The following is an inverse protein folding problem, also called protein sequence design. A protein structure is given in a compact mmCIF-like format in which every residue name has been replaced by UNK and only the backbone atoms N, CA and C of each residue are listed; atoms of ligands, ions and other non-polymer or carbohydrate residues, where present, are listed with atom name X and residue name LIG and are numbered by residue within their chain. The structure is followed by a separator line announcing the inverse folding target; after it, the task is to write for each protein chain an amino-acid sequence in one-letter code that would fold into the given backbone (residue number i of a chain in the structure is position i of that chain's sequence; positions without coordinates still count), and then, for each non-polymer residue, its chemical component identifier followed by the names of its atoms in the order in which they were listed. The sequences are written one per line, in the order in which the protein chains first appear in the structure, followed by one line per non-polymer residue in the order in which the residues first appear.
data_IF_975511679746
#
_entry.id   IF_975511679746
#
_cell.length_a   1.000
_cell.length_b   1.000
_cell.length_c   1.000
_cell.angle_alpha   90.00
_cell.angle_beta   90.00
_cell.angle_gamma   90.00
#
_symmetry.space_group_name_H-M   'P 1'
#
loop_
_entity.id
_entity.type
_entity.pdbx_description
1 polymer ?
#
# COMPACT_ATOMS: atom_id res chain seq x y z
N UNK A 1 -14.28 -0.81 14.59
CA UNK A 1 -12.56 0.12 14.77
C UNK A 1 -12.08 0.05 15.79
N UNK A 2 -10.86 -0.32 16.14
CA UNK A 2 -10.14 -0.51 17.35
C UNK A 2 -9.75 1.31 17.65
N UNK A 3 -10.45 1.24 19.38
CA UNK A 3 -10.22 2.98 19.73
C UNK A 3 -8.72 2.90 20.17
N UNK A 4 -8.04 3.28 19.26
CA UNK A 4 -6.15 2.82 18.99
C UNK A 4 -6.44 5.00 18.69
N UNK A 5 -6.23 5.55 19.73
CA UNK A 5 -5.73 6.85 19.85
C UNK A 5 -4.51 7.12 18.59
N UNK A 6 -4.59 8.14 17.73
CA UNK A 6 -3.87 8.90 16.36
C UNK A 6 -2.48 8.58 16.75
N UNK A 7 -2.18 8.92 17.80
CA UNK A 7 -0.65 9.01 18.28
C UNK A 7 0.23 7.74 18.57
N UNK A 8 -1.43 6.58 19.00
CA UNK A 8 -0.35 5.70 19.20
C UNK A 8 -0.87 4.36 18.20
N UNK A 9 -0.99 4.67 17.24
CA UNK A 9 -1.68 3.95 15.84
C UNK A 9 -0.16 3.35 15.16
N UNK A 10 0.64 4.34 14.70
CA UNK A 10 2.41 3.99 14.13
C UNK A 10 2.64 2.24 15.50
N UNK A 11 2.88 2.91 16.63
CA UNK A 11 3.45 2.24 17.70
C UNK A 11 2.64 1.05 17.77
N UNK A 12 1.52 0.73 17.77
CA UNK A 12 0.97 -0.28 17.55
C UNK A 12 1.32 -1.15 16.52
N UNK A 13 1.13 -0.31 15.13
CA UNK A 13 0.84 -1.08 13.85
C UNK A 13 2.22 -1.98 13.86
N UNK A 14 3.63 -1.16 14.26
CA UNK A 14 4.68 -1.37 13.90
C UNK A 14 5.28 -2.73 14.67
N UNK A 15 4.36 -3.07 16.09
CA UNK A 15 4.91 -4.37 16.82
C UNK A 15 4.02 -5.67 15.89
N UNK A 16 3.35 -5.48 14.85
CA UNK A 16 2.44 -6.40 14.15
C UNK A 16 3.85 -6.69 12.86
N UNK A 17 4.59 -5.79 12.77
CA UNK A 17 5.13 -6.24 11.85
C UNK A 17 6.44 -7.33 11.73
N UNK A 18 7.21 -7.99 10.83
CA UNK A 18 7.49 -9.46 10.90
C UNK A 18 8.85 -9.60 9.58
N UNK A 19 9.61 -10.20 9.76
CA UNK A 19 10.24 -10.90 8.44
C UNK A 19 11.31 -9.39 7.74
N UNK A 20 10.79 -9.30 6.78
CA UNK A 20 11.07 -8.03 5.66
C UNK A 20 10.76 -6.75 6.02
N UNK A 21 9.45 -6.20 6.49
CA UNK A 21 8.26 -5.55 7.11
C UNK A 21 9.47 -4.69 8.30
N UNK A 22 9.61 -6.08 9.56
CA UNK A 22 10.53 -5.37 10.49
C UNK A 22 12.07 -4.96 10.58
N UNK A 23 12.34 -5.55 9.33
CA UNK A 23 14.19 -4.77 9.08
C UNK A 23 13.97 -3.47 8.34
N UNK A 24 13.24 -3.30 6.83
CA UNK A 24 13.00 -1.97 6.42
C UNK A 24 12.42 -1.67 7.41
N UNK A 25 11.80 -1.32 8.56
CA UNK A 25 11.30 -0.24 9.68
C UNK A 25 12.10 -0.28 10.47
N UNK A 26 12.81 -1.13 11.05
CA UNK A 26 14.15 -0.81 12.17
C UNK A 26 15.16 -0.05 11.38
N UNK A 27 15.27 -0.28 9.87
CA UNK A 27 16.69 0.55 9.53
C UNK A 27 16.04 2.12 9.26
N UNK A 28 15.08 2.26 9.02
CA UNK A 28 14.41 3.77 9.07
C UNK A 28 14.54 4.26 9.74
N UNK A 29 14.25 3.46 11.04
CA UNK A 29 14.18 4.02 12.81
C UNK A 29 15.44 4.42 13.23
N UNK A 30 16.57 4.19 12.32
CA UNK A 30 17.98 4.21 12.20
C UNK A 30 18.42 5.57 12.15
N UNK A 31 17.70 5.30 10.62
CA UNK A 31 18.09 6.70 9.64
C UNK A 31 17.25 7.63 10.61
N UNK A 32 15.88 7.94 10.55
CA UNK A 32 15.15 9.18 10.63
C UNK A 32 15.47 9.33 12.60
N UNK A 33 15.58 8.54 13.43
CA UNK A 33 16.06 8.61 15.05
C UNK A 33 14.74 8.33 15.21
N UNK A 34 14.68 7.48 16.76
CA UNK A 34 13.48 7.38 17.57
C UNK A 34 11.96 8.35 17.44
N UNK A 35 12.69 9.79 17.89
CA UNK A 35 11.69 10.68 18.36
C UNK A 35 11.05 10.84 16.82
N UNK A 36 11.56 11.02 15.83
CA UNK A 36 11.02 11.26 14.70
C UNK A 36 10.32 10.35 14.21
N UNK A 37 10.56 9.27 14.26
CA UNK A 37 9.85 8.18 14.24
C UNK A 37 8.12 7.56 14.05
N UNK A 38 8.72 7.66 15.56
CA UNK A 38 7.49 7.62 16.30
C UNK A 38 6.26 9.01 16.26
N UNK A 39 6.62 10.00 15.64
CA UNK A 39 6.06 11.14 15.00
C UNK A 39 5.48 11.36 13.81
N UNK A 40 5.72 10.43 12.92
CA UNK A 40 5.25 10.17 11.88
C UNK A 40 3.44 10.05 12.35
N UNK A 41 3.02 9.95 10.70
CA UNK A 41 1.42 10.10 10.87
C UNK A 41 1.47 8.97 10.32
N UNK A 42 0.04 8.03 11.07
CA UNK A 42 -0.52 6.99 9.88
C UNK A 42 -0.17 6.84 8.49
N UNK A 43 -0.48 8.19 7.79
CA UNK A 43 -0.08 8.26 6.61
C UNK A 43 1.19 7.73 6.23
N UNK A 44 1.85 8.76 6.74
CA UNK A 44 4.13 8.08 6.98
C UNK A 44 4.19 6.71 6.46
N UNK A 45 3.66 5.92 7.74
CA UNK A 45 3.48 4.60 7.52
C UNK A 45 3.42 3.74 6.42
N UNK A 46 1.97 4.19 5.87
CA UNK A 46 1.51 3.27 5.01
C UNK A 46 2.13 4.30 3.63
N UNK A 47 2.93 5.21 3.91
CA UNK A 47 3.76 5.49 2.20
C UNK A 47 5.17 4.10 2.21
N UNK A 48 5.75 4.33 3.88
CA UNK A 48 6.77 2.98 3.80
C UNK A 48 6.62 1.57 3.49
N UNK A 49 5.22 1.55 3.80
CA UNK A 49 4.68 0.40 3.22
C UNK A 49 4.18 -0.38 2.24
N UNK A 50 3.91 1.14 1.58
CA UNK A 50 3.77 1.09 0.12
C UNK A 50 4.90 0.68 -0.99
N UNK A 51 5.82 1.55 -0.23
CA UNK A 51 7.44 1.77 -1.05
C UNK A 51 7.60 0.31 -1.27
N UNK A 52 7.81 -0.98 -0.02
CA UNK A 52 8.11 -1.92 0.11
C UNK A 52 7.36 -3.21 -0.26
N UNK A 53 5.63 -2.54 -0.84
CA UNK A 53 4.90 -3.93 -0.69
C UNK A 53 4.48 -3.97 -1.92
N UNK A 54 4.41 -2.38 -2.16
CA UNK A 54 3.60 -1.97 -3.70
C UNK A 54 4.13 -1.08 -4.62
N UNK A 55 5.20 -1.67 -4.83
CA UNK A 55 6.69 -1.04 -6.00
C UNK A 55 6.02 -0.74 -7.11
N UNK A 56 6.36 0.79 -7.54
CA UNK A 56 5.56 1.44 -8.75
C UNK A 56 5.69 0.62 -10.28
N UNK A 57 6.56 -0.11 -9.98
CA UNK A 57 6.56 -0.83 -11.66
C UNK A 57 5.43 -1.39 -11.06
N UNK A 58 5.00 -2.27 -10.45
CA UNK A 58 3.81 -3.75 -10.38
C UNK A 58 2.48 -2.40 -10.47
N UNK A 59 2.75 -1.63 -10.29
CA UNK A 59 1.06 -0.38 -10.48
C UNK A 59 1.11 -0.38 -11.60
N UNK A 60 2.22 0.13 -12.36
CA UNK A 60 2.39 0.65 -13.94
C UNK A 60 2.00 -0.18 -14.76
N UNK A 61 2.10 -1.57 -13.73
CA UNK A 61 1.63 -2.96 -15.15
C UNK A 61 0.44 -3.11 -15.03
N UNK A 62 -0.55 -2.54 -13.92
CA UNK A 62 -2.09 -2.78 -13.98
C UNK A 62 -2.09 -1.55 -14.23
N UNK A 63 -2.19 -0.18 -14.27
CA UNK A 63 -2.70 0.62 -15.11
C UNK A 63 -2.38 0.43 -16.30
N UNK A 64 -1.29 -0.20 -17.29
CA UNK A 64 -0.65 -0.56 -18.14
C UNK A 64 -2.16 -1.57 -18.74
N UNK A 65 -2.13 -2.68 -17.98
CA UNK A 65 -3.65 -3.61 -18.30
C UNK A 65 -4.95 -3.13 -18.53
N UNK A 66 -4.79 -2.38 -17.80
CA UNK A 66 -6.17 -1.55 -17.46
C UNK A 66 -6.66 -0.72 -18.70
N UNK A 67 -5.18 0.05 -19.32
CA UNK A 67 -5.41 0.71 -20.35
C UNK A 67 -5.75 -0.17 -21.76
N UNK A 68 -4.74 -1.21 -21.66
CA UNK A 68 -4.47 -2.67 -22.98
C UNK A 68 -6.39 -3.05 -22.88
N UNK A 69 -7.09 -3.19 -21.67
CA UNK A 69 -8.33 -4.01 -21.06
C UNK A 69 -8.93 -3.87 -22.57
N UNK A 70 -9.13 -5.16 -22.97
CA UNK A 70 -10.24 -5.18 -24.31
C UNK A 70 -11.40 -6.48 -24.38
N UNK A 71 -12.21 -6.32 -24.64
CA UNK A 71 -13.21 -7.76 -24.10
C UNK A 71 -12.73 -8.70 -25.48
N UNK A 72 -12.27 -9.62 -25.18
CA UNK A 72 -12.01 -10.70 -25.83
C UNK A 72 -13.16 -11.57 -26.36
N UNK A 73 -13.62 -11.73 -27.26
CA UNK A 73 -14.80 -12.98 -28.12
C UNK A 73 -16.24 -12.34 -27.01
N UNK A 74 -16.91 -12.88 -26.86
CA UNK A 74 -18.18 -13.11 -25.97
C UNK A 74 -18.02 -13.18 -24.22
N UNK A 75 -16.51 -13.24 -23.54
CA UNK A 75 -16.85 -13.29 -22.78
C UNK A 75 -16.71 -12.03 -21.51
N UNK A 76 -17.82 -11.21 -21.59
CA UNK A 76 -17.41 -9.94 -20.93
C UNK A 76 -18.07 -10.11 -19.82
N UNK A 77 -18.66 -11.49 -19.35
CA UNK A 77 -18.36 -11.42 -17.39
C UNK A 77 -16.71 -11.55 -17.57
N UNK A 78 -16.12 -12.10 -17.76
CA UNK A 78 -14.21 -11.77 -17.19
C UNK A 78 -14.34 -10.85 -17.75
N UNK A 79 -14.22 -9.86 -18.72
CA UNK A 79 -13.59 -8.47 -18.82
C UNK A 79 -14.03 -7.35 -17.74
N UNK A 80 -15.09 -7.67 -17.48
CA UNK A 80 -16.27 -6.87 -15.88
C UNK A 80 -15.48 -7.19 -14.92
N UNK A 81 -15.26 -8.73 -14.48
CA UNK A 81 -14.48 -8.80 -13.42
C UNK A 81 -13.12 -8.59 -13.37
N UNK A 82 -12.16 -8.57 -14.19
CA UNK A 82 -10.88 -8.38 -14.62
C UNK A 82 -11.26 -6.58 -14.29
N UNK A 83 -11.64 -5.75 -15.04
CA UNK A 83 -11.77 -4.36 -15.01
C UNK A 83 -12.13 -3.76 -13.48
N UNK A 84 -13.05 -4.67 -12.74
CA UNK A 84 -13.63 -4.47 -10.99
C UNK A 84 -12.64 -4.53 -10.39
N UNK A 85 -11.63 -6.01 -10.46
CA UNK A 85 -10.32 -6.06 -10.29
C UNK A 85 -9.45 -4.80 -10.01
N UNK A 86 -8.91 -4.62 -11.07
CA UNK A 86 -7.87 -3.50 -11.40
C UNK A 86 -8.23 -2.31 -11.37
N UNK A 87 -9.65 -1.75 -11.66
CA UNK A 87 -10.17 0.09 -10.31
C UNK A 87 -9.64 -0.42 -8.65
N UNK A 88 -10.10 -1.73 -8.10
CA UNK A 88 -9.99 -1.60 -6.73
C UNK A 88 -8.69 -1.51 -6.39
N UNK A 89 -7.62 -2.15 -7.25
CA UNK A 89 -6.51 -2.41 -6.59
C UNK A 89 -5.93 -0.75 -7.18
N UNK A 90 -6.19 -0.05 -8.32
CA UNK A 90 -5.37 1.00 -8.65
C UNK A 90 -5.78 1.81 -7.49
N UNK A 91 -7.37 2.12 -7.31
CA UNK A 91 -7.72 3.52 -6.47
C UNK A 91 -6.89 3.09 -4.85
N UNK A 92 -6.54 1.96 -4.33
CA UNK A 92 -5.87 1.88 -3.10
C UNK A 92 -4.89 1.66 -3.08
N UNK A 93 -3.87 2.00 -4.11
CA UNK A 93 -2.71 2.20 -4.42
C UNK A 93 -2.38 3.73 -4.38
N UNK A 94 -3.10 4.76 -4.78
CA UNK A 94 -2.95 6.11 -4.47
C UNK A 94 -3.31 6.58 -3.73
N UNK A 95 -2.16 7.06 -3.05
CA UNK A 95 -2.41 7.90 -1.77
C UNK A 95 -3.49 8.87 -1.58
N UNK A 96 -4.47 9.05 -1.13
CA UNK A 96 -5.42 10.41 -0.57
C UNK A 96 -4.08 11.34 -0.59
N UNK A 97 -4.82 12.57 -1.61
CA UNK A 97 -3.72 13.80 -1.79
C UNK A 97 -3.95 14.80 -0.32
#
# INVERSE_FOLDING_TARGET
ISICLSKYQVKYATCTLQDSALTRWNSHKRTTGVDATYAIKWAGLMKLMNEVYCPRNEIQKMETELWNLTVKGNNLTAYTQRFQELILLCTRMVPDE
#
